data_IF_630697015527
#
_entry.id   IF_630697015527
#
_cell.length_a   1.000
_cell.length_b   1.000
_cell.length_c   1.000
_cell.angle_alpha   90.00
_cell.angle_beta   90.00
_cell.angle_gamma   90.00
#
_symmetry.space_group_name_H-M   'P 1'
#
loop_
_entity.id
_entity.type
_entity.pdbx_description
1 polymer ?
#
# COMPACT_ATOMS: atom_id res chain seq x y z
N UNK A 1 -13.82 -7.60 -20.55
CA UNK A 1 -12.68 -7.08 -20.93
C UNK A 1 -12.50 -6.10 -20.65
N UNK A 2 -11.11 -5.90 -19.72
CA UNK A 2 -10.37 -4.83 -19.46
C UNK A 2 -9.62 -4.50 -18.76
N UNK A 3 -8.73 -5.81 -19.01
CA UNK A 3 -7.65 -5.86 -17.51
C UNK A 3 -6.56 -6.43 -18.42
N UNK A 4 -6.40 -5.89 -19.29
CA UNK A 4 -4.90 -5.96 -20.17
C UNK A 4 -4.53 -4.37 -20.67
N UNK A 5 -4.81 -3.54 -20.13
CA UNK A 5 -3.37 -2.45 -20.36
C UNK A 5 -1.90 -3.45 -19.37
N UNK A 6 -1.66 -3.57 -20.53
CA UNK A 6 -0.02 -4.28 -20.46
C UNK A 6 0.37 -3.44 -19.08
N UNK A 7 0.74 -3.97 -18.36
CA UNK A 7 1.81 -3.47 -17.13
C UNK A 7 3.04 -3.43 -17.64
N UNK A 8 3.27 -1.87 -18.12
CA UNK A 8 4.68 -2.06 -18.49
C UNK A 8 5.47 -1.83 -17.06
N UNK A 9 6.36 -2.49 -17.71
CA UNK A 9 7.86 -2.89 -17.08
C UNK A 9 7.79 -2.29 -15.05
N UNK A 10 6.90 -1.83 -14.20
CA UNK A 10 6.74 -1.55 -13.44
C UNK A 10 7.10 -2.65 -12.00
N UNK A 11 8.32 -2.19 -11.50
CA UNK A 11 8.78 -3.88 -10.56
C UNK A 11 9.26 -2.76 -9.82
N UNK A 12 9.38 -3.70 -8.33
CA UNK A 12 10.27 -2.92 -7.09
C UNK A 12 11.67 -3.79 -7.08
N UNK A 13 12.01 -4.28 -8.35
CA UNK A 13 13.32 -4.78 -8.61
C UNK A 13 13.29 -6.50 -7.42
N UNK A 14 12.28 -6.69 -7.17
CA UNK A 14 12.17 -8.14 -6.38
C UNK A 14 10.83 -8.59 -6.86
N UNK A 15 10.83 -9.79 -7.65
CA UNK A 15 9.55 -10.55 -8.08
C UNK A 15 8.53 -10.99 -6.95
N UNK A 16 9.19 -11.19 -5.87
CA UNK A 16 8.09 -11.74 -4.81
C UNK A 16 7.39 -10.59 -3.98
N UNK A 17 8.32 -9.14 -4.23
CA UNK A 17 7.22 -8.18 -3.93
C UNK A 17 6.06 -7.46 -4.88
N UNK A 18 6.91 -7.73 -6.06
CA UNK A 18 5.89 -7.57 -6.85
C UNK A 18 4.68 -8.55 -7.09
N UNK A 19 5.01 -9.72 -6.59
CA UNK A 19 3.76 -10.60 -6.85
C UNK A 19 2.58 -10.41 -5.64
N UNK A 20 3.44 -10.09 -4.27
CA UNK A 20 2.34 -9.38 -3.43
C UNK A 20 1.65 -8.26 -3.57
N UNK A 21 1.74 -7.70 -4.71
CA UNK A 21 1.33 -6.02 -5.15
C UNK A 21 0.12 -6.33 -5.96
N UNK A 22 0.57 -7.39 -7.13
CA UNK A 22 -0.31 -7.92 -8.04
C UNK A 22 -1.56 -8.50 -7.48
N UNK A 23 -0.86 -9.68 -6.78
CA UNK A 23 -2.27 -10.51 -6.03
C UNK A 23 -2.90 -9.51 -5.32
N UNK A 24 -2.67 -8.67 -4.32
CA UNK A 24 -3.37 -7.88 -3.60
C UNK A 24 -4.16 -7.48 -4.19
N UNK A 25 -3.35 -6.32 -5.06
CA UNK A 25 -4.31 -5.08 -5.99
C UNK A 25 -5.42 -5.86 -6.54
N UNK A 26 -5.25 -6.95 -7.24
CA UNK A 26 -6.18 -7.77 -7.77
C UNK A 26 -7.77 -8.31 -6.53
N UNK A 27 -7.05 -8.84 -5.22
CA UNK A 27 -8.36 -8.97 -4.08
C UNK A 27 -8.93 -7.74 -3.95
N UNK A 28 -8.48 -6.26 -3.90
CA UNK A 28 -8.91 -5.31 -3.10
C UNK A 28 -9.08 -4.37 -4.56
N UNK A 29 -9.37 -5.02 -5.57
CA UNK A 29 -9.85 -4.02 -6.60
C UNK A 29 -9.16 -2.25 -6.55
N UNK A 30 -7.57 -2.77 -6.39
CA UNK A 30 -6.90 -1.28 -6.17
C UNK A 30 -6.29 -1.29 -8.04
N UNK A 31 -6.02 -0.10 -8.43
CA UNK A 31 -5.13 -0.36 -9.76
C UNK A 31 -3.59 -0.79 -8.82
N UNK A 32 -2.64 -1.92 -9.63
CA UNK A 32 -1.49 -1.77 -9.06
C UNK A 32 -0.47 -0.72 -9.52
N UNK A 33 -0.55 0.11 -10.63
CA UNK A 33 0.09 1.03 -10.76
C UNK A 33 0.73 2.23 -9.50
N UNK A 34 -1.03 2.80 -8.42
CA UNK A 34 -1.18 3.32 -7.64
C UNK A 34 0.04 2.64 -6.58
N UNK A 35 -0.27 1.81 -5.92
CA UNK A 35 0.13 1.01 -5.07
C UNK A 35 1.78 0.88 -5.43
N UNK A 36 2.59 0.63 -6.81
CA UNK A 36 3.44 0.75 -6.99
C UNK A 36 4.06 2.31 -6.67
N UNK A 37 3.48 3.30 -6.99
CA UNK A 37 3.76 4.81 -6.65
C UNK A 37 3.87 4.90 -5.36
N UNK A 38 2.92 5.14 -4.69
CA UNK A 38 2.76 4.84 -3.26
C UNK A 38 3.86 4.45 -2.63
N UNK A 39 4.26 2.95 -2.87
CA UNK A 39 5.02 2.49 -2.30
C UNK A 39 6.69 2.76 -2.55
N UNK A 40 6.84 3.26 -4.05
CA UNK A 40 7.95 3.99 -4.21
C UNK A 40 8.40 5.37 -3.42
N UNK A 41 7.10 6.18 -2.83
CA UNK A 41 7.00 7.24 -2.45
C UNK A 41 7.46 6.93 -0.85
N UNK A 42 6.72 6.09 -0.19
CA UNK A 42 7.13 5.37 1.70
C UNK A 42 8.16 5.20 1.27
N UNK A 43 8.56 4.04 0.90
CA UNK A 43 9.85 3.54 1.18
C UNK A 43 11.01 3.41 0.07
N UNK A 44 10.73 3.99 -0.98
CA UNK A 44 12.11 3.88 -2.13
C UNK A 44 12.04 1.83 -2.17
N UNK A 45 10.85 1.35 -2.15
CA UNK A 45 10.61 -0.23 -1.60
C UNK A 45 11.60 -0.95 -0.54
N UNK A 46 11.89 -0.37 0.39
CA UNK A 46 13.09 -0.86 1.28
C UNK A 46 12.01 -1.54 2.20
N UNK A 47 11.89 -2.80 2.60
CA UNK A 47 11.08 -4.02 3.23
C UNK A 47 11.62 -3.77 4.37
N UNK A 48 12.72 -2.78 5.19
CA UNK A 48 13.20 -2.44 6.52
C UNK A 48 13.08 -1.40 6.63
N UNK A 49 12.57 -0.25 5.80
CA UNK A 49 12.36 1.12 6.50
C UNK A 49 11.37 1.20 7.55
N UNK A 50 11.91 2.38 8.08
CA UNK A 50 11.19 2.96 9.55
C UNK A 50 11.50 4.44 9.73
N UNK A 51 10.44 5.16 9.61
CA UNK A 51 9.99 6.62 10.03
C UNK A 51 10.85 6.86 11.12
N UNK A 52 11.27 8.03 11.36
CA UNK A 52 11.06 8.98 12.84
C UNK A 52 10.04 8.79 13.65
N UNK A 53 9.10 8.94 12.63
CA UNK A 53 7.62 8.25 13.74
C UNK A 53 7.05 7.04 13.77
N UNK A 54 7.95 6.04 13.38
CA UNK A 54 7.49 4.93 13.85
C UNK A 54 6.90 4.32 12.62
N UNK A 55 6.66 5.03 11.39
CA UNK A 55 6.16 4.22 10.32
C UNK A 55 7.06 2.87 9.74
N UNK A 56 6.34 2.04 9.56
CA UNK A 56 7.33 0.93 9.14
C UNK A 56 6.66 -0.23 8.20
N UNK A 57 8.11 -0.59 7.32
CA UNK A 57 7.87 -1.36 6.25
C UNK A 57 7.84 -1.03 4.73
N UNK A 58 7.40 -1.12 3.49
CA UNK A 58 7.36 -1.02 2.39
C UNK A 58 5.94 -0.01 2.16
N UNK A 59 5.21 -0.15 3.13
CA UNK A 59 3.72 0.33 3.03
C UNK A 59 3.75 1.65 4.15
N UNK A 60 4.98 1.87 4.83
CA UNK A 60 5.19 2.81 6.03
C UNK A 60 3.96 2.62 6.96
N UNK A 61 3.65 1.24 7.38
CA UNK A 61 2.25 1.37 8.33
C UNK A 61 2.89 2.00 9.50
N UNK A 62 1.96 2.72 10.26
CA UNK A 62 1.79 2.74 11.60
C UNK A 62 1.38 2.06 12.34
N UNK A 63 2.47 1.78 13.83
CA UNK A 63 1.54 0.37 14.49
C UNK A 63 0.22 -0.09 14.66
N UNK A 64 -0.48 1.11 14.78
CA UNK A 64 -1.95 1.56 15.01
C UNK A 64 -2.85 0.63 14.09
N UNK A 65 -2.45 1.33 12.38
CA UNK A 65 -2.84 1.16 11.60
C UNK A 65 -2.58 -0.57 10.93
N UNK A 66 -1.22 -0.65 10.83
CA UNK A 66 -1.10 -2.21 10.93
C UNK A 66 -1.67 -3.20 11.88
N UNK A 67 -2.21 -2.74 13.00
CA UNK A 67 -2.74 -3.79 13.93
C UNK A 67 -4.01 -3.85 13.62
N UNK A 68 -5.24 -3.24 12.86
CA UNK A 68 -6.29 -2.78 12.28
C UNK A 68 -6.50 -3.10 11.20
N UNK A 69 -5.44 -3.65 10.71
CA UNK A 69 -5.03 -4.12 8.98
C UNK A 69 -4.94 -5.46 9.35
N UNK A 70 -4.58 -6.30 10.64
CA UNK A 70 -4.21 -7.69 10.68
C UNK A 70 -2.74 -7.81 10.31
N UNK A 71 -1.89 -6.84 10.71
CA UNK A 71 -0.70 -7.43 10.42
C UNK A 71 0.16 -7.61 11.97
N UNK A 72 0.89 -8.77 11.77
CA UNK A 72 1.28 -9.07 13.15
C UNK A 72 2.68 -9.29 13.02
N UNK A 73 3.70 -9.18 11.70
CA UNK A 73 4.99 -9.21 11.58
C UNK A 73 4.73 -7.87 10.48
N UNK A 74 5.01 -6.75 11.13
CA UNK A 74 5.49 -5.30 10.23
C UNK A 74 6.03 -5.45 9.33
N UNK A 75 7.63 -5.74 9.40
CA UNK A 75 8.66 -6.03 8.50
C UNK A 75 8.46 -7.13 7.78
N UNK A 76 7.17 -7.98 7.81
CA UNK A 76 7.05 -8.94 7.03
C UNK A 76 6.42 -8.65 5.19
N UNK A 77 7.31 -8.46 4.32
CA UNK A 77 6.36 -7.71 2.97
C UNK A 77 5.12 -8.02 2.83
N UNK A 78 4.90 -9.73 2.77
CA UNK A 78 3.35 -10.03 2.31
C UNK A 78 2.66 -9.08 3.01
N UNK A 79 2.79 -9.36 4.96
CA UNK A 79 1.75 -8.77 5.56
C UNK A 79 1.86 -7.23 5.52
N UNK A 80 3.00 -6.81 5.45
CA UNK A 80 3.09 -4.99 5.14
C UNK A 80 2.65 -4.15 3.85
N UNK A 81 2.76 -5.01 2.59
CA UNK A 81 1.86 -4.62 1.56
C UNK A 81 0.37 -4.95 1.51
N UNK A 82 0.05 -6.24 2.01
CA UNK A 82 -1.73 -6.39 2.45
C UNK A 82 -2.36 -5.42 3.31
N UNK A 83 -1.59 -5.27 3.95
CA UNK A 83 -1.96 -4.24 5.54
C UNK A 83 -2.39 -3.05 4.47
N UNK A 84 -1.16 -2.08 3.89
CA UNK A 84 -1.56 -0.99 3.19
C UNK A 84 -2.52 -1.24 2.05
N UNK A 85 -2.81 -1.96 1.15
CA UNK A 85 -3.79 -1.83 0.17
C UNK A 85 -4.89 -2.28 0.89
N UNK A 86 -4.83 -3.05 2.17
CA UNK A 86 -6.40 -2.78 3.13
C UNK A 86 -7.17 -1.38 3.30
N UNK A 87 -5.68 -0.81 3.98
CA UNK A 87 -5.82 0.89 4.13
C UNK A 87 -6.38 1.66 3.26
N UNK A 88 -5.47 1.43 1.96
CA UNK A 88 -5.88 2.13 0.68
C UNK A 88 -7.29 2.17 -0.11
N UNK A 89 -8.02 0.62 0.69
CA UNK A 89 -9.13 0.03 -0.05
C UNK A 89 -9.75 0.60 0.72
N UNK A 90 -10.26 0.99 2.16
CA UNK A 90 -10.97 1.64 3.39
C UNK A 90 -11.15 3.34 2.90
N UNK A 91 -9.45 3.57 2.80
CA UNK A 91 -9.56 5.22 2.44
C UNK A 91 -10.26 5.63 0.88
N UNK A 92 -10.37 4.72 0.06
CA UNK A 92 -11.12 4.56 -1.35
C UNK A 92 -12.75 4.56 -1.13
N UNK A 93 -12.95 3.83 -0.23
CA UNK A 93 -14.53 3.44 0.08
C UNK A 93 -14.74 4.77 0.94
N UNK A 94 -13.96 5.60 1.85
CA UNK A 94 -14.50 6.22 2.62
C UNK A 94 -14.50 7.58 1.99
N UNK A 95 -13.31 7.50 1.14
CA UNK A 95 -13.33 9.19 0.13
C UNK A 95 -14.60 8.95 -1.21
N UNK A 96 -15.31 7.80 -1.70
CA UNK A 96 -16.02 7.86 -2.66
C UNK A 96 -15.18 7.81 -4.06
N UNK A 97 -13.72 6.82 -3.77
CA UNK A 97 -13.17 6.41 -5.07
C UNK A 97 -11.87 7.50 -5.32
N UNK A 98 -12.16 8.72 -4.64
CA UNK A 98 -11.13 10.04 -4.67
C UNK A 98 -10.02 9.35 -4.07
N UNK A 99 -9.00 9.32 -4.90
CA UNK A 99 -7.58 8.16 -5.27
C UNK A 99 -6.84 9.75 -4.17
N UNK A 100 -7.17 11.33 -4.96
CA UNK A 100 -6.07 12.17 -4.25
C UNK A 100 -6.72 12.15 -2.66
N UNK A 101 -8.31 12.27 -2.16
CA UNK A 101 -8.51 12.18 -0.83
C UNK A 101 -7.51 11.46 -0.19
N UNK A 102 -7.43 10.05 -0.78
CA UNK A 102 -7.41 8.69 -0.48
C UNK A 102 -5.77 8.56 0.35
N UNK A 103 -4.89 9.42 -0.72
CA UNK A 103 -3.65 9.16 -0.59
C UNK A 103 -3.47 10.64 0.81
N UNK A 104 -3.85 11.69 0.76
CA UNK A 104 -3.99 12.29 1.65
C UNK A 104 -4.42 11.81 3.17
N UNK A 105 -5.37 10.97 3.53
CA UNK A 105 -5.37 10.47 4.55
C UNK A 105 -4.99 9.09 4.48
N UNK A 106 -4.47 8.75 3.57
CA UNK A 106 -3.18 7.82 3.74
C UNK A 106 -2.10 8.45 4.78
N UNK A 107 -1.59 9.38 4.10
CA UNK A 107 -0.15 10.36 4.51
C UNK A 107 -0.94 10.61 6.09
N UNK A 108 -1.96 11.51 6.09
CA UNK A 108 -2.27 12.05 7.32
C UNK A 108 -3.35 11.78 8.16
N UNK A 109 -3.73 10.48 7.70
CA UNK A 109 -4.56 9.75 8.40
C UNK A 109 -6.11 10.53 8.62
N UNK A 110 -6.58 9.38 8.19
CA UNK A 110 -7.97 9.69 7.69
C UNK A 110 -8.94 10.44 8.72
N UNK A 111 -8.71 10.76 9.90
CA UNK A 111 -9.83 12.11 10.50
C UNK A 111 -8.88 13.51 9.95
N UNK A 112 -7.64 13.52 9.38
CA UNK A 112 -7.24 14.89 9.10
C UNK A 112 -7.89 15.65 7.52
N UNK A 113 -8.87 14.68 7.00
CA UNK A 113 -9.47 15.23 5.52
C UNK A 113 -10.74 15.10 5.60
#
# INVERSE_FOLDING_TARGET
>A
MAMERSMGNFTTGDSKTDSYILDSSRRYNIDPLLIYAQMHQESSFNKKATSNKGASGLMQLMPATARRMGVTKIYDPKQNIEGGIKYMRLLLDMFGGNVALALAGYNAGEGAV
#
